data_IF_642796898246
#
_entry.id   IF_642796898246
#
_cell.length_a   1.000
_cell.length_b   1.000
_cell.length_c   1.000
_cell.angle_alpha   90.00
_cell.angle_beta   90.00
_cell.angle_gamma   90.00
#
_symmetry.space_group_name_H-M   'P 1'
#
loop_
_entity.id
_entity.type
_entity.pdbx_description
1 polymer ?
#
# COMPACT_ATOMS: atom_id res chain seq x y z
N UNK A 1 -34.82 21.94 24.58
CA UNK A 1 -33.70 20.59 24.37
C UNK A 1 -33.99 19.90 23.54
N UNK A 2 -34.24 19.95 22.06
CA UNK A 2 -34.32 19.05 21.22
C UNK A 2 -33.80 18.03 21.79
N UNK A 3 -34.96 16.72 22.24
CA UNK A 3 -33.72 15.08 22.06
C UNK A 3 -33.06 14.58 20.98
N UNK A 4 -31.42 14.81 21.17
CA UNK A 4 -30.88 13.86 20.24
C UNK A 4 -31.91 12.84 19.57
N UNK A 5 -31.27 12.82 18.16
CA UNK A 5 -32.42 11.47 17.72
C UNK A 5 -31.53 10.47 18.13
N UNK A 6 -32.90 8.98 18.13
CA UNK A 6 -31.74 7.70 18.42
C UNK A 6 -30.80 7.03 17.36
N UNK A 7 -29.85 7.48 17.70
CA UNK A 7 -28.68 6.03 16.65
C UNK A 7 -27.84 7.46 16.01
N UNK A 8 -28.31 8.97 16.46
CA UNK A 8 -26.76 9.64 15.88
C UNK A 8 -26.09 9.57 15.31
N UNK A 9 -25.26 8.62 16.91
CA UNK A 9 -23.48 8.26 16.72
C UNK A 9 -23.47 6.93 15.66
N UNK A 10 -24.73 6.08 15.18
CA UNK A 10 -24.16 4.97 14.48
C UNK A 10 -24.29 5.91 13.30
N UNK A 11 -24.81 6.83 12.80
CA UNK A 11 -24.97 7.70 11.98
C UNK A 11 -23.60 8.32 11.32
N UNK A 12 -23.13 8.86 12.86
CA UNK A 12 -21.85 9.54 12.65
C UNK A 12 -20.60 8.50 12.32
N UNK A 13 -20.49 7.85 13.09
CA UNK A 13 -19.49 6.61 12.65
C UNK A 13 -19.81 5.84 11.17
N UNK A 14 -20.76 5.96 10.78
CA UNK A 14 -21.24 5.63 9.18
C UNK A 14 -20.44 6.25 8.20
N UNK A 15 -20.59 7.66 8.74
CA UNK A 15 -19.90 8.88 7.84
C UNK A 15 -18.60 8.45 8.26
N UNK A 16 -18.19 8.85 9.03
CA UNK A 16 -16.83 8.67 9.72
C UNK A 16 -16.34 7.79 8.38
N UNK A 17 -16.67 6.11 8.72
CA UNK A 17 -15.86 4.93 8.09
C UNK A 17 -15.78 5.61 6.23
N UNK A 18 -16.14 6.65 6.05
CA UNK A 18 -15.55 7.61 4.55
C UNK A 18 -14.31 7.81 4.67
N UNK A 19 -14.06 8.86 5.64
CA UNK A 19 -12.67 9.25 5.83
C UNK A 19 -11.42 8.30 5.61
N UNK A 20 -11.95 6.84 6.16
CA UNK A 20 -10.88 6.10 6.18
C UNK A 20 -10.21 5.87 4.20
N UNK A 21 -11.28 5.77 3.74
CA UNK A 21 -11.13 5.13 2.30
C UNK A 21 -10.27 6.66 2.02
N UNK A 22 -10.49 7.66 2.22
CA UNK A 22 -9.44 9.20 1.76
C UNK A 22 -8.19 9.21 2.49
N UNK A 23 -8.34 8.55 3.83
CA UNK A 23 -6.59 9.06 4.76
C UNK A 23 -6.03 7.86 4.32
N UNK A 24 -6.02 6.34 3.48
CA UNK A 24 -5.21 5.32 3.37
C UNK A 24 -3.80 5.44 2.78
N UNK A 25 -4.89 6.62 1.81
CA UNK A 25 -2.77 6.68 1.09
C UNK A 25 -1.87 7.55 1.92
N UNK A 26 -2.30 8.33 2.11
CA UNK A 26 -1.59 9.43 3.44
C UNK A 26 -0.97 8.38 4.41
N UNK A 27 -2.26 7.86 5.19
CA UNK A 27 -1.17 7.05 6.12
C UNK A 27 -0.14 6.05 5.45
N UNK A 28 -0.76 5.53 5.16
CA UNK A 28 0.16 4.44 4.22
C UNK A 28 1.82 4.52 3.89
N UNK A 29 1.77 6.30 3.01
CA UNK A 29 2.94 6.92 2.53
C UNK A 29 3.83 7.22 3.95
N UNK A 30 3.08 7.80 5.02
CA UNK A 30 3.79 8.40 6.12
C UNK A 30 4.35 7.13 6.97
N UNK A 31 3.56 5.84 7.23
CA UNK A 31 4.34 5.00 7.82
C UNK A 31 5.39 4.11 7.31
N UNK A 32 5.08 4.38 5.39
CA UNK A 32 6.08 3.63 4.58
C UNK A 32 7.49 4.59 5.08
N UNK A 33 7.22 5.76 5.25
CA UNK A 33 8.26 6.72 5.02
C UNK A 33 9.39 6.67 6.33
N UNK A 34 8.56 6.56 7.55
CA UNK A 34 8.81 6.20 8.68
C UNK A 34 9.99 4.71 8.54
N UNK A 35 9.35 3.81 7.61
CA UNK A 35 10.36 2.60 7.76
C UNK A 35 11.49 2.73 6.74
N UNK A 36 11.31 3.93 5.75
CA UNK A 36 12.58 4.25 5.20
C UNK A 36 13.87 4.56 5.64
N UNK A 37 12.93 5.85 6.93
CA UNK A 37 13.71 6.59 7.92
C UNK A 37 14.72 5.23 9.16
N UNK A 38 13.64 4.65 9.14
CA UNK A 38 14.34 3.55 10.50
C UNK A 38 15.21 2.44 9.73
N UNK A 39 15.64 2.39 8.44
CA UNK A 39 16.52 1.62 7.86
C UNK A 39 17.80 2.19 7.25
N UNK A 40 17.42 3.87 7.27
CA UNK A 40 18.50 4.90 6.34
C UNK A 40 19.76 4.52 7.87
N UNK A 41 20.75 4.64 7.40
CA UNK A 41 22.10 4.53 7.78
C UNK A 41 22.36 3.62 8.59
N UNK A 42 21.26 2.39 8.69
CA UNK A 42 20.90 1.42 9.40
C UNK A 42 22.09 -0.08 7.72
N UNK A 43 20.94 0.47 6.78
CA UNK A 43 20.94 -0.31 5.35
C UNK A 43 21.13 -1.77 5.83
N UNK A 44 19.74 -2.28 6.97
CA UNK A 44 19.24 -3.42 6.72
C UNK A 44 19.19 -4.38 5.58
N UNK A 45 20.08 -5.23 4.71
CA UNK A 45 19.54 -5.67 3.87
C UNK A 45 18.42 -6.55 3.48
N UNK A 46 17.49 -6.86 4.75
CA UNK A 46 16.62 -8.22 5.03
C UNK A 46 15.23 -6.39 4.88
N UNK A 47 15.06 -5.55 5.23
CA UNK A 47 14.23 -4.58 5.37
C UNK A 47 14.80 -3.74 4.49
N UNK A 48 15.94 -3.52 3.50
CA UNK A 48 16.13 -3.30 2.28
C UNK A 48 15.24 -4.05 0.99
N UNK A 49 15.60 -4.81 1.27
CA UNK A 49 14.78 -5.52 -0.21
C UNK A 49 13.66 -5.69 -0.02
N UNK A 50 12.64 -5.93 1.33
CA UNK A 50 11.04 -5.68 1.50
C UNK A 50 10.56 -4.34 1.24
N UNK A 51 11.13 -3.03 1.45
CA UNK A 51 11.53 -1.89 1.28
C UNK A 51 11.54 -1.58 -0.20
N UNK A 52 12.14 -1.87 -0.85
CA UNK A 52 12.05 -2.29 -2.15
C UNK A 52 10.96 -2.87 -2.97
N UNK A 53 10.72 -4.23 -2.60
CA UNK A 53 9.28 -4.54 -3.16
C UNK A 53 8.11 -3.85 -2.76
N UNK A 54 7.82 -3.08 -1.32
CA UNK A 54 6.88 -2.10 -0.88
C UNK A 54 6.49 -1.19 -2.26
N UNK A 55 7.73 -0.76 -2.41
CA UNK A 55 7.84 0.54 -2.78
C UNK A 55 7.43 0.72 -4.79
N UNK A 56 7.94 -0.54 -5.25
CA UNK A 56 7.73 -0.62 -6.45
C UNK A 56 6.15 -0.92 -6.54
N UNK A 57 5.84 -1.67 -5.32
CA UNK A 57 3.97 -1.63 -5.63
C UNK A 57 3.51 -0.06 -5.22
N UNK A 58 3.86 0.32 -4.48
CA UNK A 58 3.41 2.05 -4.54
C UNK A 58 3.31 2.76 -5.54
N UNK A 59 4.59 2.61 -5.83
CA UNK A 59 5.27 3.39 -7.60
C UNK A 59 4.04 3.03 -8.71
N UNK A 60 4.09 1.75 -8.87
CA UNK A 60 3.04 1.00 -9.37
C UNK A 60 1.54 1.04 -9.42
N UNK A 61 1.15 1.25 -7.84
CA UNK A 61 -0.45 1.91 -7.62
C UNK A 61 -0.46 3.56 -8.07
N UNK A 62 0.32 4.25 -7.88
CA UNK A 62 0.53 5.48 -8.35
C UNK A 62 0.16 5.91 -9.68
N UNK A 63 1.04 5.03 -10.49
CA UNK A 63 1.43 4.77 -12.24
C UNK A 63 -0.20 4.72 -12.47
N UNK A 64 -0.45 3.28 -12.53
CA UNK A 64 -2.03 2.93 -13.18
C UNK A 64 -3.12 4.20 -12.38
N UNK A 65 -3.11 4.61 -10.98
CA UNK A 65 -3.71 6.03 -10.85
C UNK A 65 -4.00 7.05 -12.22
N UNK A 66 -2.29 7.64 -12.15
CA UNK A 66 -2.42 8.37 -12.61
C UNK A 66 -3.05 8.20 -14.33
N UNK A 67 -3.04 6.87 -14.97
CA UNK A 67 -3.44 6.86 -16.02
C UNK A 67 -5.06 6.14 -16.08
N UNK A 68 -5.65 6.49 -15.19
CA UNK A 68 -7.25 5.68 -14.59
C UNK A 68 -7.98 6.02 -15.73
N UNK A 69 -8.12 7.09 -16.35
CA UNK A 69 -8.60 7.63 -17.54
C UNK A 69 -8.93 6.41 -18.88
N UNK A 70 -7.33 5.90 -19.09
CA UNK A 70 -7.48 5.03 -19.99
C UNK A 70 -7.54 3.45 -19.84
N UNK A 71 -8.25 3.40 -18.37
CA UNK A 71 -8.26 2.31 -18.27
C UNK A 71 -9.53 1.99 -18.38
N UNK A 72 -10.03 0.66 -18.88
CA UNK A 72 -11.67 0.26 -19.04
C UNK A 72 -12.39 0.33 -17.70
N UNK A 73 -13.14 0.88 -18.21
CA UNK A 73 -14.30 0.62 -16.63
C UNK A 73 -14.62 -0.91 -16.76
N UNK A 74 -15.61 -1.03 -15.37
CA UNK A 74 -16.28 -2.68 -15.01
C UNK A 74 -15.57 -3.28 -14.02
N UNK A 75 -14.43 -4.85 -14.40
CA UNK A 75 -13.93 -5.23 -13.43
C UNK A 75 -12.64 -5.43 -13.54
N UNK A 76 -11.97 -4.32 -14.46
CA UNK A 76 -10.21 -4.10 -14.94
C UNK A 76 -10.08 -3.61 -13.41
N UNK A 77 -10.47 -2.39 -13.06
CA UNK A 77 -10.39 -1.81 -12.12
C UNK A 77 -10.12 -2.45 -10.70
N UNK A 78 -11.08 -3.41 -10.23
CA UNK A 78 -11.49 -4.03 -9.04
C UNK A 78 -10.04 -5.45 -9.45
N UNK A 79 -9.99 -6.40 -10.64
CA UNK A 79 -9.23 -6.88 -10.77
C UNK A 79 -7.51 -6.63 -10.65
N UNK A 80 -6.95 -5.39 -10.45
CA UNK A 80 -6.05 -4.22 -10.59
C UNK A 80 -6.09 -4.12 -8.96
N UNK A 81 -6.80 -4.00 -8.13
CA UNK A 81 -6.70 -3.64 -7.19
C UNK A 81 -6.06 -4.96 -5.63
N UNK A 82 -6.92 -6.46 -6.45
CA UNK A 82 -6.74 -7.48 -5.75
C UNK A 82 -5.81 -7.84 -6.37
N UNK A 83 -4.70 -7.48 -7.43
CA UNK A 83 -3.57 -8.58 -7.78
C UNK A 83 -2.93 -7.00 -6.92
N UNK A 84 -2.69 -5.90 -6.43
CA UNK A 84 -1.50 -5.14 -5.95
C UNK A 84 -1.84 -5.79 -4.37
N UNK A 85 -2.81 -5.59 -3.95
CA UNK A 85 -2.96 -5.96 -2.72
C UNK A 85 -2.74 -7.59 -2.44
N UNK A 86 -2.31 -8.36 -3.17
CA UNK A 86 -2.21 -9.89 -3.65
C UNK A 86 -0.75 -9.77 -3.38
N UNK A 87 -0.22 -8.58 -4.60
CA UNK A 87 1.45 -9.14 -3.69
C UNK A 87 1.91 -8.43 -2.81
N UNK A 88 0.99 -7.10 -1.71
CA UNK A 88 1.12 -7.18 -0.82
C UNK A 88 1.54 -7.62 0.14
N UNK A 89 0.38 -8.86 0.14
CA UNK A 89 0.25 -9.84 1.19
C UNK A 89 1.74 -10.94 0.88
N UNK A 90 1.45 -11.00 -0.28
CA UNK A 90 2.60 -12.09 -0.75
C UNK A 90 4.27 -11.52 -0.01
N UNK A 91 4.45 -10.47 -0.21
CA UNK A 91 5.97 -9.61 0.62
C UNK A 91 5.63 -9.44 2.01
N UNK A 92 4.34 -9.70 2.42
CA UNK A 92 4.14 -9.60 4.30
C UNK A 92 4.64 -10.83 4.86
N UNK A 93 3.87 -11.68 3.74
CA UNK A 93 4.08 -13.37 4.31
C UNK A 93 5.16 -13.52 4.24
N UNK A 94 5.92 -13.33 3.32
CA UNK A 94 7.48 -13.64 2.82
C UNK A 94 8.25 -12.64 4.43
N UNK A 95 7.93 -11.80 4.71
CA UNK A 95 8.75 -10.75 5.42
C UNK A 95 8.66 -11.48 7.30
N UNK A 96 7.36 -11.59 7.40
CA UNK A 96 7.15 -12.44 8.37
C UNK A 96 7.81 -13.91 8.82
N UNK A 97 7.47 -14.98 7.79
CA UNK A 97 8.59 -15.93 7.37
C UNK A 97 10.49 -15.59 7.65
N UNK A 98 10.85 -14.58 7.46
CA UNK A 98 12.16 -14.29 7.22
C UNK A 98 12.91 -14.25 6.25
N UNK A 99 11.46 -14.15 4.96
CA UNK A 99 12.34 -14.87 3.73
C UNK A 99 12.10 -13.60 3.30
N UNK A 100 13.35 -13.93 1.70
CA UNK A 100 13.11 -12.61 0.83
C UNK A 100 12.85 -13.24 -0.18
N UNK A 101 11.87 -14.06 -0.64
CA UNK A 101 11.24 -14.03 -1.50
C UNK A 101 10.07 -12.63 -2.43
N UNK A 102 11.00 -13.18 -3.43
CA UNK A 102 10.54 -12.08 -4.80
C UNK A 102 9.34 -11.44 -5.27
N UNK A 103 8.30 -10.65 -5.10
CA UNK A 103 7.19 -10.66 -5.76
C UNK A 103 6.71 -11.24 -7.02
N UNK A 104 6.23 -12.31 -7.93
CA UNK A 104 6.30 -12.48 -8.58
C UNK A 104 5.85 -11.94 -9.95
N UNK A 105 6.76 -12.18 -10.70
CA UNK A 105 6.72 -11.44 -12.34
C UNK A 105 7.50 -9.79 -11.67
N UNK A 106 7.04 -9.19 -10.97
CA UNK A 106 7.93 -7.48 -10.37
C UNK A 106 8.60 -7.45 -9.81
N UNK A 107 9.41 -8.64 -8.85
CA UNK A 107 10.00 -8.72 -7.65
C UNK A 107 11.31 -8.04 -8.32
N UNK A 108 11.84 -9.36 -8.96
CA UNK A 108 13.25 -8.81 -9.62
C UNK A 108 13.51 -7.31 -10.32
N UNK A 109 13.01 -6.94 -10.57
CA UNK A 109 12.52 -5.60 -11.40
C UNK A 109 12.63 -4.51 -10.21
N UNK A 110 11.76 -4.55 -9.31
CA UNK A 110 12.21 -3.46 -8.30
C UNK A 110 13.10 -3.57 -7.60
N UNK A 111 13.97 -4.94 -7.09
CA UNK A 111 15.31 -4.82 -6.57
C UNK A 111 16.40 -4.35 -7.91
N UNK A 112 15.84 -4.53 -9.14
CA UNK A 112 16.95 -3.75 -10.08
C UNK A 112 16.55 -2.39 -10.06
N UNK A 113 15.54 -1.12 -9.85
CA UNK A 113 15.31 -0.39 -10.38
C UNK A 113 15.20 0.72 -8.80
N UNK A 114 15.20 0.31 -8.33
CA UNK A 114 15.08 0.63 -6.72
C UNK A 114 16.34 0.77 -5.97
N UNK A 115 17.42 0.32 -6.90
CA UNK A 115 19.05 0.02 -5.93
C UNK A 115 19.30 1.80 -5.20
N UNK A 116 18.54 2.50 -4.98
CA UNK A 116 18.73 4.29 -4.51
C UNK A 116 17.95 3.76 -3.26
N UNK A 117 17.21 3.38 -2.64
CA UNK A 117 16.96 2.45 -1.11
C UNK A 117 17.95 1.38 -0.81
N UNK A 118 18.63 2.15 0.56
CA UNK A 118 19.66 1.00 0.81
C UNK A 118 18.97 0.49 2.74
#
# INVERSE_FOLDING_TARGET
MDKEPAGKSIAIIAYASALFLFFHLIVCIAIFGVAIILNNGKNQPFATFHLRQMFGIIAAVVVASVFASAIPTGIIPLLMICFFVLLALLGLVSAIRNQTDALPIVGPLFQKWFNFIK
#
